data_IF_418607661676
#
_entry.id   IF_418607661676
#
_cell.length_a   1.000
_cell.length_b   1.000
_cell.length_c   1.000
_cell.angle_alpha   90.00
_cell.angle_beta   90.00
_cell.angle_gamma   90.00
#
_symmetry.space_group_name_H-M   'P 1'
#
loop_
_entity.id
_entity.type
_entity.pdbx_description
1 polymer ?
#
# COMPACT_ATOMS: atom_id res chain seq x y z
N UNK A 1 25.29 25.75 11.17
CA UNK A 1 25.85 26.22 9.54
C UNK A 1 25.12 25.22 8.48
N UNK A 2 24.60 25.58 7.81
CA UNK A 2 24.44 24.79 6.36
C UNK A 2 25.66 23.94 5.92
N UNK A 3 25.41 22.75 5.51
CA UNK A 3 26.58 21.52 5.27
C UNK A 3 25.97 20.92 4.27
N UNK A 4 24.87 21.25 3.65
CA UNK A 4 24.08 20.32 2.22
C UNK A 4 23.20 19.04 2.84
N UNK A 5 22.76 18.46 2.02
CA UNK A 5 21.62 17.52 2.65
C UNK A 5 22.23 16.46 2.79
N UNK A 6 23.36 15.87 1.85
CA UNK A 6 24.44 15.09 2.28
C UNK A 6 25.00 14.93 3.51
N UNK A 7 25.76 15.59 4.10
CA UNK A 7 26.22 15.72 5.84
C UNK A 7 25.28 15.79 6.56
N UNK A 8 24.01 16.48 6.42
CA UNK A 8 22.86 16.25 7.33
C UNK A 8 22.47 14.87 7.54
N UNK A 9 22.10 14.27 6.61
CA UNK A 9 21.89 12.90 6.69
C UNK A 9 22.95 11.73 7.09
N UNK A 10 24.15 12.30 6.55
CA UNK A 10 25.50 11.55 7.50
C UNK A 10 25.25 11.43 8.55
N UNK A 11 25.25 12.90 9.49
CA UNK A 11 25.14 13.09 10.66
C UNK A 11 24.30 12.43 11.13
N UNK A 12 22.74 12.15 10.66
CA UNK A 12 22.05 11.38 11.18
C UNK A 12 21.82 9.88 11.12
N UNK A 13 22.80 9.69 9.99
CA UNK A 13 22.70 7.82 9.99
C UNK A 13 24.03 7.80 11.18
N UNK A 14 24.63 8.32 11.35
CA UNK A 14 25.83 8.17 13.11
C UNK A 14 24.88 8.28 13.92
N UNK A 15 23.99 9.07 14.60
CA UNK A 15 23.05 8.93 15.72
C UNK A 15 22.22 8.21 15.82
N UNK A 16 21.70 7.58 14.21
CA UNK A 16 20.45 5.94 14.61
C UNK A 16 20.65 4.87 15.49
N UNK A 17 19.95 4.68 16.08
CA UNK A 17 19.82 3.74 16.71
C UNK A 17 18.95 2.40 16.78
N UNK A 18 18.44 2.60 15.68
CA UNK A 18 16.76 1.73 15.54
C UNK A 18 17.59 0.32 14.44
N UNK A 19 16.67 -0.36 14.09
CA UNK A 19 17.39 -1.95 13.36
C UNK A 19 17.23 -1.75 12.19
N UNK A 20 15.93 -0.78 11.60
CA UNK A 20 16.31 0.38 10.78
C UNK A 20 16.03 1.81 10.28
N UNK A 21 16.35 2.08 8.96
CA UNK A 21 16.27 3.60 8.49
C UNK A 21 15.34 3.61 7.55
N UNK A 22 14.41 4.85 7.75
CA UNK A 22 13.65 5.35 7.12
C UNK A 22 13.60 6.84 7.11
N UNK A 23 14.19 6.88 5.75
CA UNK A 23 14.11 8.81 4.96
C UNK A 23 12.72 9.18 4.80
N UNK A 24 13.16 10.60 5.73
CA UNK A 24 11.82 11.92 5.25
C UNK A 24 12.30 13.12 4.99
N UNK A 25 11.77 13.48 3.79
CA UNK A 25 12.37 14.68 3.69
C UNK A 25 11.29 15.82 3.96
N UNK A 26 11.77 17.20 4.60
CA UNK A 26 11.23 18.23 5.38
C UNK A 26 9.98 18.87 5.11
N UNK A 27 9.87 18.90 3.78
CA UNK A 27 8.70 18.78 3.30
C UNK A 27 7.70 17.94 2.93
N UNK A 28 8.01 16.52 3.04
CA UNK A 28 6.85 15.43 2.11
C UNK A 28 6.60 15.10 3.65
N UNK A 29 5.69 14.08 3.26
CA UNK A 29 4.81 13.36 4.80
C UNK A 29 4.48 11.40 4.18
N UNK A 30 4.32 11.19 5.36
CA UNK A 30 4.26 9.42 5.61
C UNK A 30 2.45 9.19 5.61
N UNK A 31 2.48 8.01 5.00
CA UNK A 31 1.13 7.51 5.54
C UNK A 31 1.50 7.14 7.02
N UNK A 32 0.37 7.45 7.70
CA UNK A 32 -0.06 7.11 9.00
C UNK A 32 0.57 5.52 9.23
N UNK A 33 0.63 4.49 8.42
CA UNK A 33 0.57 3.33 8.24
C UNK A 33 2.27 2.87 8.15
N UNK A 34 2.77 3.70 7.13
CA UNK A 34 4.30 3.98 6.67
C UNK A 34 4.92 2.91 7.11
N UNK A 35 5.69 3.71 8.67
CA UNK A 35 6.73 2.73 9.26
C UNK A 35 6.30 0.98 9.39
N UNK A 36 4.99 1.29 9.63
CA UNK A 36 4.83 -0.05 9.79
C UNK A 36 4.34 -1.20 9.16
N UNK A 37 3.78 -0.80 7.89
CA UNK A 37 4.02 -1.37 6.64
C UNK A 37 5.53 -2.05 6.00
N UNK A 38 6.14 -0.81 6.43
CA UNK A 38 7.88 -1.35 6.06
C UNK A 38 8.35 -2.17 6.81
N UNK A 39 8.47 -2.65 8.34
CA UNK A 39 8.70 -2.90 9.15
C UNK A 39 8.11 -4.41 9.02
N UNK A 40 7.09 -4.48 9.18
CA UNK A 40 6.07 -5.81 8.86
C UNK A 40 6.42 -6.35 7.60
N UNK A 41 6.83 -5.79 6.37
CA UNK A 41 7.21 -6.58 5.08
C UNK A 41 9.08 -7.31 5.21
N UNK A 42 9.58 -6.06 6.10
CA UNK A 42 11.08 -6.26 6.29
C UNK A 42 11.07 -7.62 7.28
N UNK A 43 10.20 -7.83 8.46
CA UNK A 43 10.30 -8.84 9.80
C UNK A 43 9.89 -10.15 8.85
N UNK A 44 8.72 -9.97 7.96
CA UNK A 44 7.81 -11.09 7.61
C UNK A 44 8.82 -11.75 6.52
N UNK A 45 9.36 -11.24 5.35
CA UNK A 45 10.31 -11.82 4.27
C UNK A 45 11.64 -12.02 4.86
N UNK A 46 12.42 -11.24 6.07
CA UNK A 46 13.73 -10.72 6.33
C UNK A 46 14.29 -10.83 5.59
N UNK A 47 13.68 -9.67 4.42
CA UNK A 47 14.74 -8.97 3.70
C UNK A 47 15.67 -8.27 4.27
N UNK A 48 16.41 -7.44 3.40
CA UNK A 48 17.97 -6.90 3.65
C UNK A 48 17.50 -5.32 3.47
N UNK A 49 16.03 -4.89 2.33
CA UNK A 49 15.63 -3.42 2.33
C UNK A 49 14.17 -3.89 1.55
N UNK A 50 13.62 -2.43 2.00
CA UNK A 50 12.01 -2.47 1.65
C UNK A 50 12.43 -2.11 0.22
N UNK A 51 11.38 -1.51 -0.54
CA UNK A 51 11.12 -0.59 -1.95
C UNK A 51 9.56 -0.48 -1.55
N UNK A 52 9.02 0.74 -1.47
CA UNK A 52 7.41 0.68 -1.68
C UNK A 52 7.03 1.68 -2.95
N UNK A 53 5.90 1.70 -3.26
CA UNK A 53 5.17 2.80 -4.06
C UNK A 53 4.58 4.10 -2.98
N UNK A 54 4.20 5.03 -4.02
CA UNK A 54 4.26 6.76 -3.53
C UNK A 54 3.49 7.19 -4.33
N UNK A 55 3.00 8.65 -3.60
CA UNK A 55 2.10 9.30 -3.68
C UNK A 55 2.90 10.56 -4.47
N UNK A 56 2.80 11.41 -5.87
CA UNK A 56 3.01 12.41 -6.62
C UNK A 56 2.03 13.55 -5.73
N UNK A 57 2.78 14.50 -5.39
CA UNK A 57 1.55 15.95 -4.72
C UNK A 57 1.83 16.93 -5.45
N UNK A 58 0.60 17.29 -6.74
CA UNK A 58 0.91 18.58 -7.12
C UNK A 58 0.00 19.69 -7.28
N UNK A 59 -0.12 20.45 -6.40
CA UNK A 59 -0.95 21.41 -5.81
C UNK A 59 -2.31 20.85 -4.75
N UNK A 60 -3.39 20.82 -5.54
CA UNK A 60 -4.76 20.10 -5.14
C UNK A 60 -4.72 18.10 -5.76
N UNK A 61 -3.78 18.08 -6.61
CA UNK A 61 -3.40 16.87 -7.43
C UNK A 61 -2.65 15.41 -6.73
N UNK A 62 -3.10 14.37 -6.95
CA UNK A 62 -2.74 13.49 -6.23
C UNK A 62 -2.76 12.11 -7.57
N UNK A 63 -1.12 11.67 -7.91
CA UNK A 63 -1.02 10.52 -8.64
C UNK A 63 -0.47 9.26 -7.89
N UNK A 64 -0.93 8.26 -8.16
CA UNK A 64 0.28 7.26 -7.93
C UNK A 64 1.35 6.85 -8.85
N UNK A 65 2.34 6.43 -8.24
CA UNK A 65 3.60 6.34 -8.36
C UNK A 65 4.17 4.88 -7.92
N UNK A 66 4.59 3.78 -8.87
CA UNK A 66 4.72 2.09 -8.69
C UNK A 66 5.48 2.01 -9.98
N UNK A 67 6.57 1.36 -9.74
CA UNK A 67 7.25 0.62 -10.78
C UNK A 67 7.39 -1.05 -11.05
N UNK A 68 7.57 -1.66 -10.12
CA UNK A 68 7.67 -2.82 -9.76
C UNK A 68 6.29 -3.74 -9.64
N UNK A 69 5.82 -4.12 -10.92
CA UNK A 69 4.48 -4.53 -10.96
C UNK A 69 4.21 -5.73 -9.82
N UNK A 70 4.76 -6.45 -9.48
CA UNK A 70 4.52 -7.69 -8.13
C UNK A 70 5.28 -7.62 -6.82
N UNK A 71 4.66 -7.11 -6.25
CA UNK A 71 4.60 -7.55 -4.69
C UNK A 71 5.27 -8.76 -4.63
N UNK A 72 6.12 -8.65 -3.58
CA UNK A 72 7.15 -9.97 -2.98
C UNK A 72 8.41 -9.94 -2.76
N UNK A 73 9.58 -10.63 -2.90
CA UNK A 73 10.34 -10.82 -2.27
C UNK A 73 11.55 -10.97 -3.72
N UNK A 74 12.40 -9.94 -4.08
CA UNK A 74 13.29 -9.78 -4.79
C UNK A 74 14.72 -10.51 -4.64
N UNK A 75 15.31 -11.55 -5.67
CA UNK A 75 16.75 -11.53 -5.15
C UNK A 75 17.21 -10.00 -5.69
N UNK A 76 18.18 -9.71 -5.40
CA UNK A 76 18.77 -8.68 -5.89
C UNK A 76 19.31 -8.20 -7.63
N UNK A 77 20.03 -9.98 -8.29
CA UNK A 77 19.54 -9.90 -9.50
C UNK A 77 18.16 -9.58 -10.26
N UNK A 78 17.22 -10.12 -9.72
CA UNK A 78 15.96 -9.77 -10.36
C UNK A 78 15.69 -8.14 -9.99
N UNK A 79 15.79 -7.55 -8.60
CA UNK A 79 15.52 -6.30 -8.61
C UNK A 79 16.40 -5.17 -9.58
N UNK A 80 17.66 -5.45 -10.20
CA UNK A 80 18.33 -5.07 -11.03
C UNK A 80 17.78 -5.18 -12.19
N UNK A 81 17.35 -6.34 -12.42
CA UNK A 81 16.67 -6.64 -13.91
C UNK A 81 15.67 -5.54 -14.32
N UNK A 82 14.37 -5.44 -13.00
CA UNK A 82 13.97 -4.50 -12.87
C UNK A 82 14.08 -2.89 -13.32
N UNK A 83 15.13 -2.61 -12.39
CA UNK A 83 15.62 -0.83 -12.69
C UNK A 83 16.29 -0.81 -13.71
N UNK A 84 16.86 -1.75 -14.56
CA UNK A 84 17.93 -1.88 -15.79
C UNK A 84 16.21 -1.47 -16.62
N UNK A 85 15.29 -1.95 -16.56
CA UNK A 85 13.76 -1.32 -17.65
C UNK A 85 13.76 -0.05 -17.75
N UNK A 86 13.65 0.67 -16.52
CA UNK A 86 13.52 2.73 -16.15
C UNK A 86 14.86 2.66 -15.24
N UNK A 87 15.78 2.96 -15.70
CA UNK A 87 17.05 3.29 -15.47
C UNK A 87 17.61 4.45 -14.77
N UNK A 88 16.86 5.13 -15.17
CA UNK A 88 16.86 6.84 -15.08
C UNK A 88 15.28 7.36 -14.10
N UNK A 89 14.98 6.06 -13.43
CA UNK A 89 13.16 6.18 -13.15
C UNK A 89 13.31 6.62 -11.41
N UNK A 90 12.72 7.60 -11.17
CA UNK A 90 12.49 8.15 -9.72
C UNK A 90 12.36 7.30 -8.43
N UNK A 91 11.60 6.67 -9.03
CA UNK A 91 11.54 5.48 -8.14
C UNK A 91 12.50 4.30 -7.45
N UNK A 92 13.55 4.13 -8.42
CA UNK A 92 14.64 3.95 -7.50
C UNK A 92 15.25 4.48 -7.02
N UNK A 93 15.59 5.96 -8.00
CA UNK A 93 16.97 6.86 -7.12
C UNK A 93 16.64 7.45 -5.56
N UNK A 94 15.21 7.91 -5.56
CA UNK A 94 15.11 8.22 -3.94
C UNK A 94 15.23 7.24 -2.53
N UNK A 95 15.59 7.85 -1.36
CA UNK A 95 15.72 7.54 -0.59
C UNK A 95 14.21 6.80 0.00
N UNK A 96 13.78 8.11 0.24
CA UNK A 96 12.18 7.83 1.26
C UNK A 96 11.37 7.34 1.29
N UNK A 97 10.98 6.44 -0.45
CA UNK A 97 10.50 5.30 -0.83
C UNK A 97 10.84 3.83 -0.38
N UNK A 98 11.94 3.95 0.80
CA UNK A 98 13.11 2.60 0.78
C UNK A 98 12.79 2.45 2.67
N UNK A 99 12.88 1.18 3.20
CA UNK A 99 13.06 0.93 4.28
C UNK A 99 14.86 0.23 4.19
N UNK A 100 15.55 0.35 4.98
CA UNK A 100 17.02 -0.13 4.78
C UNK A 100 17.55 -0.50 6.15
N UNK A 101 18.34 -2.18 6.34
CA UNK A 101 18.82 -2.12 7.47
C UNK A 101 19.97 -1.87 7.70
N UNK A 102 19.94 -1.23 9.18
CA UNK A 102 21.09 -0.35 9.88
C UNK A 102 22.34 -1.08 9.55
N UNK A 103 22.25 -2.50 9.94
CA UNK A 103 22.95 -3.71 10.27
C UNK A 103 24.58 -3.44 8.80
N UNK A 104 23.72 -3.07 7.70
CA UNK A 104 24.09 -3.59 6.00
C UNK A 104 24.76 -1.92 6.21
N UNK A 105 24.09 -0.47 6.97
CA UNK A 105 24.78 0.88 6.62
C UNK A 105 25.98 1.04 7.27
N UNK A 106 25.86 0.09 8.32
CA UNK A 106 27.30 0.10 9.47
C UNK A 106 28.51 -0.61 9.33
N UNK A 107 27.71 -2.26 9.09
CA UNK A 107 29.17 -3.04 8.58
C UNK A 107 30.17 -2.18 7.14
N UNK A 108 29.46 -1.81 6.31
CA UNK A 108 29.73 -1.29 5.10
C UNK A 108 30.25 0.24 5.13
N UNK A 109 30.34 0.72 6.56
CA UNK A 109 30.18 1.92 6.24
C UNK A 109 29.39 2.89 5.05
N UNK A 110 28.68 2.52 5.20
CA UNK A 110 28.11 3.47 3.72
C UNK A 110 27.63 4.86 4.20
N UNK A 111 27.76 5.99 3.82
CA UNK A 111 27.97 7.57 3.57
C UNK A 111 27.63 8.18 1.86
N UNK A 112 26.50 8.77 2.13
CA UNK A 112 26.43 9.84 1.12
C UNK A 112 28.14 10.90 0.64
N UNK A 113 28.33 10.82 -0.63
CA UNK A 113 29.29 11.77 -0.72
C UNK A 113 29.04 13.40 -0.66
N UNK A 114 29.75 14.47 0.42
CA UNK A 114 28.94 15.29 0.50
C UNK A 114 29.94 16.58 -0.44
N UNK A 115 30.64 15.77 -1.43
CA UNK A 115 31.24 16.18 -3.06
C UNK A 115 30.04 16.23 -3.91
N UNK A 116 29.29 15.18 -3.74
CA UNK A 116 28.21 14.62 -4.99
C UNK A 116 27.16 15.47 -4.39
N UNK A 117 26.58 16.36 -5.36
CA UNK A 117 25.49 17.00 -5.66
C UNK A 117 24.26 16.74 -6.67
N UNK A 118 24.33 16.12 -6.86
CA UNK A 118 23.57 15.74 -7.57
C UNK A 118 23.43 14.27 -7.98
N UNK A 119 22.00 13.45 -7.53
CA UNK A 119 21.85 11.35 -7.63
C UNK A 119 22.74 11.18 -7.08
N UNK A 120 23.36 11.69 -5.06
CA UNK A 120 23.73 11.07 -4.35
C UNK A 120 23.01 9.89 -3.71
N UNK A 121 21.33 10.36 -3.06
CA UNK A 121 20.41 9.80 -3.43
C UNK A 121 20.69 7.76 -3.92
N UNK A 122 20.81 7.98 -5.84
CA UNK A 122 21.21 6.86 -6.31
C UNK A 122 22.32 6.21 -6.27
N UNK A 123 23.38 7.28 -5.79
CA UNK A 123 24.59 6.39 -5.57
C UNK A 123 24.73 5.76 -4.29
N UNK A 124 24.11 6.30 -3.50
CA UNK A 124 23.96 5.60 -2.45
C UNK A 124 22.91 4.41 -2.29
N UNK A 125 22.32 4.20 -2.72
CA UNK A 125 20.96 2.99 -3.22
C UNK A 125 21.67 1.76 -3.67
N UNK A 126 21.88 2.42 -4.67
CA UNK A 126 23.16 1.57 -5.86
C UNK A 126 24.77 0.97 -4.80
N UNK A 127 24.92 1.45 -3.84
CA UNK A 127 25.85 0.84 -3.20
C UNK A 127 25.37 0.23 -2.06
N UNK A 128 24.66 0.77 -1.57
CA UNK A 128 23.54 -0.59 -0.68
C UNK A 128 23.18 -1.26 -0.89
N UNK A 129 22.84 -1.43 -2.40
CA UNK A 129 21.89 -3.17 -2.69
C UNK A 129 23.19 -3.80 -3.55
N UNK A 130 24.11 -3.07 -3.43
CA UNK A 130 25.61 -4.08 -3.91
C UNK A 130 25.94 -5.18 -2.45
N UNK A 131 24.84 -4.90 -1.51
CA UNK A 131 25.16 -5.49 0.20
C UNK A 131 23.72 -6.42 0.10
N UNK A 132 22.97 -6.10 -0.26
CA UNK A 132 22.08 -7.11 -0.31
C UNK A 132 21.61 -8.28 -0.57
N UNK A 133 21.12 -9.06 0.01
CA UNK A 133 20.44 -10.17 -0.97
C UNK A 133 19.42 -10.49 -1.17
N UNK A 134 18.42 -9.64 -0.99
CA UNK A 134 17.05 -9.54 -1.38
C UNK A 134 15.91 -8.60 -1.02
N UNK A 135 15.13 -8.27 -1.66
CA UNK A 135 14.72 -7.02 -1.73
C UNK A 135 13.23 -7.23 -1.82
N UNK A 136 12.94 -6.48 -0.54
CA UNK A 136 10.72 -6.77 -0.98
C UNK A 136 10.22 -5.61 -1.38
N UNK A 137 9.91 -6.00 -2.91
CA UNK A 137 8.54 -4.79 -3.34
C UNK A 137 7.09 -4.68 -2.95
N UNK A 138 6.77 -3.06 -2.04
CA UNK A 138 5.65 -3.09 -1.41
C UNK A 138 4.95 -2.18 -2.22
N UNK A 139 3.78 -3.22 -2.73
CA UNK A 139 2.64 -2.09 -3.38
C UNK A 139 1.75 -1.81 -2.86
N UNK A 140 2.39 -0.68 -2.29
CA UNK A 140 1.81 0.40 -1.11
C UNK A 140 2.29 1.61 -1.51
N UNK A 141 1.51 2.83 -2.05
CA UNK A 141 1.90 4.17 -1.60
C UNK A 141 2.05 4.47 0.42
N UNK A 142 3.14 4.83 0.48
CA UNK A 142 3.68 4.79 1.94
C UNK A 142 3.67 6.03 2.01
N UNK A 143 3.87 6.92 1.08
CA UNK A 143 4.97 8.43 1.02
C UNK A 143 4.18 9.52 0.16
N UNK A 144 4.28 10.52 0.53
CA UNK A 144 3.47 11.89 -0.32
C UNK A 144 4.63 12.77 -1.04
N UNK A 145 5.18 12.57 -2.24
CA UNK A 145 5.95 13.73 -2.10
C UNK A 145 5.57 14.58 -3.09
N UNK A 146 5.94 15.98 -2.23
CA UNK A 146 5.29 16.98 -2.59
C UNK A 146 6.16 17.84 -3.52
N UNK A 147 5.87 17.84 -4.89
CA UNK A 147 6.11 19.05 -5.43
C UNK A 147 6.20 19.99 -5.78
N UNK A 148 6.88 21.08 -4.82
CA UNK A 148 6.99 22.87 -4.87
C UNK A 148 8.18 23.28 -5.82
N UNK A 149 7.38 24.81 -5.89
CA UNK A 149 8.12 25.57 -6.62
C UNK A 149 9.49 26.13 -6.01
N UNK A 150 10.51 25.77 -6.78
CA UNK A 150 11.92 26.34 -6.69
C UNK A 150 12.85 24.81 -5.71
N UNK A 151 12.03 23.90 -6.09
CA UNK A 151 12.96 22.47 -5.34
C UNK A 151 14.27 22.47 -5.70
N UNK A 152 15.13 22.14 -5.38
CA UNK A 152 16.79 21.92 -5.99
C UNK A 152 16.80 21.26 -6.88
N UNK A 153 16.14 20.58 -7.12
CA UNK A 153 16.31 19.50 -8.48
C UNK A 153 15.57 20.98 -9.60
N UNK A 154 15.14 22.32 -9.74
CA UNK A 154 14.77 22.46 -10.79
C UNK A 154 15.47 24.01 -10.53
N UNK A 155 16.42 24.24 -9.42
CA UNK A 155 17.33 25.47 -9.00
C UNK A 155 18.72 25.04 -9.57
N UNK A 156 19.24 24.23 -10.00
CA UNK A 156 20.46 23.95 -10.80
C UNK A 156 20.83 24.58 -12.25
N UNK A 157 20.79 26.03 -12.74
CA UNK A 157 21.64 26.69 -13.57
C UNK A 157 23.53 26.02 -13.88
N UNK A 158 23.31 24.40 -13.96
CA UNK A 158 24.98 24.15 -14.20
C UNK A 158 25.01 24.60 -15.74
N UNK A 159 26.43 24.90 -15.68
CA UNK A 159 27.24 24.90 -16.62
C UNK A 159 26.90 23.50 -17.98
N UNK A 160 26.30 23.46 -19.11
CA UNK A 160 25.91 21.99 -19.64
C UNK A 160 27.45 21.03 -19.55
N UNK A 161 28.42 22.17 -19.46
CA UNK A 161 29.92 20.57 -19.33
C UNK A 161 29.67 19.80 -17.86
N UNK A 162 29.15 21.09 -16.78
CA UNK A 162 29.39 20.32 -15.24
C UNK A 162 28.14 19.12 -15.51
N UNK A 163 26.95 19.61 -16.05
CA UNK A 163 25.57 18.20 -16.25
C UNK A 163 26.32 17.01 -17.13
N UNK A 164 27.23 17.27 -17.74
CA UNK A 164 27.61 16.28 -18.39
C UNK A 164 28.85 15.33 -17.75
N UNK A 165 29.60 15.88 -16.92
CA UNK A 165 30.44 15.19 -16.12
C UNK A 165 29.55 13.98 -14.87
N UNK A 166 28.86 15.49 -14.03
CA UNK A 166 27.53 14.55 -13.08
C UNK A 166 27.06 13.69 -14.03
N UNK A 167 26.56 13.67 -14.73
CA UNK A 167 25.79 12.24 -15.68
C UNK A 167 26.77 10.94 -15.94
N UNK A 168 27.81 11.54 -16.23
CA UNK A 168 28.76 9.88 -16.54
C UNK A 168 29.45 10.08 -15.09
N UNK A 169 29.43 10.30 -14.28
CA UNK A 169 29.96 10.23 -12.80
C UNK A 169 28.78 8.95 -11.95
N UNK A 170 27.18 9.47 -12.36
CA UNK A 170 26.62 8.90 -12.02
C UNK A 170 26.49 7.60 -12.84
N UNK A 171 26.26 7.28 -14.04
CA UNK A 171 26.30 6.28 -14.82
C UNK A 171 27.71 5.15 -14.10
N UNK A 172 29.06 6.01 -14.31
CA UNK A 172 30.09 5.14 -13.84
C UNK A 172 29.69 4.11 -12.52
N UNK A 173 29.14 4.88 -11.53
CA UNK A 173 28.29 3.66 -10.41
C UNK A 173 27.37 2.77 -10.82
N UNK A 174 26.62 3.44 -11.76
CA UNK A 174 25.61 2.06 -11.73
C UNK A 174 25.49 1.49 -13.02
N UNK A 175 27.07 1.50 -13.78
CA UNK A 175 27.78 0.28 -14.88
C UNK A 175 28.53 -0.67 -14.00
N UNK A 176 29.35 0.03 -12.62
CA UNK A 176 30.33 -0.50 -11.70
C UNK A 176 29.17 -1.81 -10.84
N UNK A 177 27.87 -1.39 -11.03
CA UNK A 177 27.27 -1.88 -10.07
C UNK A 177 26.61 -3.45 -10.75
N UNK A 178 26.08 -3.07 -12.47
CA UNK A 178 26.08 -3.93 -12.82
C UNK A 178 27.02 -5.29 -13.31
N UNK A 179 28.27 -4.87 -13.66
CA UNK A 179 29.51 -5.90 -13.47
C UNK A 179 29.76 -6.45 -12.86
N UNK A 180 29.15 -5.84 -10.81
CA UNK A 180 29.14 -6.85 -9.65
C UNK A 180 28.17 -7.39 -9.57
N UNK A 181 27.29 -7.76 -10.13
CA UNK A 181 25.65 -8.66 -9.69
C UNK A 181 25.50 -9.63 -10.72
N UNK A 182 26.10 -9.37 -11.88
CA UNK A 182 26.55 -10.34 -13.37
C UNK A 182 27.70 -10.67 -13.39
N UNK A 183 28.06 -11.70 -14.02
CA UNK A 183 29.24 -12.49 -14.45
C UNK A 183 30.01 -11.45 -15.99
N UNK A 184 30.85 -11.64 -16.16
CA UNK A 184 31.45 -11.61 -17.48
C UNK A 184 30.30 -11.48 -18.88
N UNK A 185 29.70 -12.69 -18.90
CA UNK A 185 29.55 -13.14 -19.89
C UNK A 185 27.82 -12.74 -19.76
N UNK A 186 27.23 -12.69 -18.74
CA UNK A 186 26.00 -12.27 -18.66
C UNK A 186 25.91 -10.68 -18.48
N UNK A 187 26.76 -10.20 -18.14
CA UNK A 187 27.00 -8.24 -18.07
C UNK A 187 27.27 -7.55 -19.77
N UNK A 188 28.08 -8.92 -20.57
CA UNK A 188 28.36 -8.63 -22.02
C UNK A 188 27.09 -8.49 -23.03
N UNK A 189 26.26 -9.14 -22.41
CA UNK A 189 24.80 -9.49 -22.62
C UNK A 189 23.47 -8.39 -22.66
N UNK A 190 24.22 -7.60 -21.63
CA UNK A 190 22.69 -6.64 -21.13
C UNK A 190 24.14 -5.08 -21.18
N UNK A 191 24.81 -5.55 -21.73
CA UNK A 191 25.60 -3.98 -21.57
C UNK A 191 24.82 -2.73 -22.39
N UNK A 192 24.46 -3.26 -23.64
CA UNK A 192 23.44 -2.11 -24.46
C UNK A 192 22.32 -1.91 -23.35
N UNK A 193 21.72 -2.49 -22.73
CA UNK A 193 20.63 -1.93 -21.99
C UNK A 193 20.76 -1.23 -20.38
N UNK A 194 22.33 -1.40 -19.73
CA UNK A 194 23.21 -0.67 -19.12
C UNK A 194 23.33 0.83 -19.97
N UNK A 195 23.77 0.53 -20.80
CA UNK A 195 24.09 1.78 -21.49
C UNK A 195 22.83 2.68 -21.76
N UNK A 196 21.56 1.94 -21.70
CA UNK A 196 20.20 2.99 -22.19
C UNK A 196 20.42 3.54 -20.97
N UNK A 197 20.82 4.27 -19.88
CA UNK A 197 21.00 4.88 -18.84
C UNK A 197 21.01 6.46 -19.28
N UNK A 198 22.46 6.25 -20.19
CA UNK A 198 22.62 7.79 -21.15
C UNK A 198 21.26 8.52 -21.86
N UNK A 199 20.72 7.72 -22.54
CA UNK A 199 19.80 8.27 -23.29
C UNK A 199 18.58 8.52 -22.60
N UNK A 200 18.33 8.20 -21.31
CA UNK A 200 16.92 7.86 -20.05
C UNK A 200 17.81 9.36 -19.18
N UNK A 201 18.82 9.27 -18.87
CA UNK A 201 19.43 10.53 -18.05
C UNK A 201 19.55 12.11 -18.87
N UNK A 202 20.15 11.91 -19.90
CA UNK A 202 19.74 12.75 -21.20
C UNK A 202 18.56 13.31 -21.42
N UNK A 203 17.13 12.54 -20.68
CA UNK A 203 15.62 13.18 -20.67
C UNK A 203 15.26 13.81 -19.15
N UNK A 204 16.46 13.58 -18.46
CA UNK A 204 15.78 14.47 -16.89
C UNK A 204 15.88 15.96 -17.19
N UNK A 205 15.76 16.39 -18.18
CA UNK A 205 15.58 18.06 -18.28
C UNK A 205 13.84 18.24 -18.51
N UNK A 206 13.15 17.03 -19.17
CA UNK A 206 12.06 17.17 -18.97
C UNK A 206 10.67 17.07 -17.53
N UNK A 207 10.82 18.01 -17.86
CA UNK A 207 9.35 18.61 -16.10
C UNK A 207 8.24 17.68 -17.02
N UNK A 208 7.68 16.67 -16.14
CA UNK A 208 6.58 15.85 -16.69
C UNK A 208 5.35 16.88 -16.05
N UNK A 209 4.27 16.81 -16.72
CA UNK A 209 2.96 16.74 -16.50
C UNK A 209 2.72 16.97 -15.33
N UNK A 210 2.37 18.23 -15.02
CA UNK A 210 2.00 18.51 -13.46
C UNK A 210 0.50 17.45 -12.92
N UNK A 211 -0.25 17.35 -13.55
CA UNK A 211 -1.65 16.81 -13.60
C UNK A 211 -1.18 15.40 -14.56
N UNK A 212 -0.97 13.62 -13.90
CA UNK A 212 -0.67 12.72 -14.59
C UNK A 212 -2.57 12.20 -14.93
N UNK A 213 -2.44 11.03 -15.96
CA UNK A 213 -3.21 10.20 -16.03
C UNK A 213 -3.84 9.91 -14.80
N UNK A 214 -5.60 9.45 -14.38
CA UNK A 214 -5.49 8.95 -13.35
C UNK A 214 -5.21 9.55 -11.70
N UNK A 215 -5.14 10.73 -11.79
CA UNK A 215 -5.09 12.13 -11.10
C UNK A 215 -6.05 11.70 -10.14
N UNK A 216 -6.48 11.68 -8.60
CA UNK A 216 -7.60 12.45 -7.76
C UNK A 216 -7.09 13.49 -7.15
N UNK A 217 -8.39 14.03 -6.30
CA UNK A 217 -7.48 15.12 -5.85
C UNK A 217 -7.49 14.96 -4.29
N UNK A 218 -6.11 15.41 -3.94
CA UNK A 218 -5.73 15.01 -2.43
C UNK A 218 -6.83 15.19 -1.17
N UNK A 219 -7.01 14.38 -0.65
CA UNK A 219 -7.97 13.68 0.52
C UNK A 219 -8.48 12.86 0.64
N UNK A 220 -8.83 12.62 -1.22
CA UNK A 220 -9.99 11.67 -2.10
C UNK A 220 -9.43 10.05 -1.49
N UNK A 221 -7.92 10.10 -1.57
CA UNK A 221 -7.58 8.66 -1.11
C UNK A 221 -7.78 8.26 0.52
N UNK A 222 -7.85 9.10 1.53
CA UNK A 222 -8.44 8.99 2.76
C UNK A 222 -9.38 9.99 3.51
N UNK A 223 -10.50 9.82 2.65
CA UNK A 223 -11.86 10.04 3.15
C UNK A 223 -12.02 9.55 4.49
N UNK A 224 -12.13 8.26 4.82
CA UNK A 224 -11.98 7.23 5.80
C UNK A 224 -11.49 7.43 6.87
N UNK A 225 -10.29 7.95 7.27
CA UNK A 225 -9.42 8.42 8.38
C UNK A 225 -9.90 9.70 9.02
N UNK A 226 -10.47 10.86 8.34
CA UNK A 226 -11.31 12.11 9.21
C UNK A 226 -11.67 11.47 10.23
N UNK A 227 -11.84 11.43 11.20
CA UNK A 227 -12.14 11.57 12.86
C UNK A 227 -13.76 12.58 13.43
N UNK A 228 -14.43 13.04 13.15
CA UNK A 228 -15.22 13.88 13.89
C UNK A 228 -14.57 14.68 15.40
N UNK A 229 -14.49 15.38 15.97
CA UNK A 229 -13.95 15.63 17.14
C UNK A 229 -14.85 14.99 18.04
N UNK A 230 -16.09 14.85 17.85
CA UNK A 230 -17.45 13.92 18.84
C UNK A 230 -16.23 12.66 19.34
N UNK A 231 -15.31 12.19 18.71
CA UNK A 231 -14.62 10.64 19.09
C UNK A 231 -13.85 10.38 20.39
N UNK A 232 -14.10 11.70 21.03
CA UNK A 232 -13.69 11.83 22.32
C UNK A 232 -15.04 11.27 23.52
N UNK A 233 -16.55 11.72 22.88
CA UNK A 233 -17.60 11.66 23.41
C UNK A 233 -17.30 9.99 24.00
N UNK A 234 -18.59 10.35 25.35
CA UNK A 234 -18.56 9.02 25.88
C UNK A 234 -19.99 8.28 25.49
N UNK A 235 -20.30 7.21 25.29
CA UNK A 235 -21.71 6.43 25.21
C UNK A 235 -21.35 5.12 24.33
N UNK A 236 -22.50 4.47 24.26
CA UNK A 236 -22.35 3.09 23.58
C UNK A 236 -22.01 3.18 22.15
N UNK A 237 -22.64 4.60 21.86
CA UNK A 237 -23.43 4.70 20.29
C UNK A 237 -21.45 5.06 19.72
N UNK A 238 -20.53 6.01 21.06
CA UNK A 238 -19.09 5.96 19.98
C UNK A 238 -18.43 5.16 20.44
N UNK A 239 -18.86 4.35 21.34
CA UNK A 239 -17.97 2.96 21.23
C UNK A 239 -17.92 2.34 19.67
N UNK A 240 -19.11 1.85 19.72
CA UNK A 240 -19.63 1.06 18.40
C UNK A 240 -18.96 1.72 17.06
N UNK A 241 -18.71 3.22 17.07
CA UNK A 241 -18.29 4.50 16.23
C UNK A 241 -16.91 4.54 16.28
N UNK A 242 -16.28 3.90 17.60
CA UNK A 242 -14.56 3.96 17.87
C UNK A 242 -14.33 2.51 17.13
N UNK A 243 -15.01 1.75 17.75
CA UNK A 243 -14.36 0.39 17.37
C UNK A 243 -14.46 0.08 15.38
N UNK A 244 -15.86 0.65 14.47
CA UNK A 244 -16.21 0.45 13.46
C UNK A 244 -15.13 1.32 12.95
N UNK A 245 -14.50 2.69 13.25
CA UNK A 245 -13.33 3.24 12.69
C UNK A 245 -12.42 3.13 12.66
N UNK A 246 -11.79 2.28 14.19
CA UNK A 246 -10.26 1.66 13.77
C UNK A 246 -10.29 0.77 12.82
N UNK A 247 -11.44 -0.10 12.76
CA UNK A 247 -11.32 -1.24 11.94
C UNK A 247 -11.59 -1.00 10.21
N UNK A 248 -12.46 0.17 10.01
CA UNK A 248 -12.24 0.95 8.76
C UNK A 248 -10.90 1.15 8.43
N UNK A 249 -10.15 1.69 9.30
CA UNK A 249 -8.48 2.09 9.08
C UNK A 249 -7.77 0.88 8.62
N UNK A 250 -7.78 -0.21 9.42
CA UNK A 250 -6.97 -1.41 9.02
C UNK A 250 -7.75 -2.07 7.71
N UNK A 251 -8.83 -2.34 7.47
CA UNK A 251 -9.68 -2.36 5.99
C UNK A 251 -8.77 -1.25 4.90
N UNK A 252 -8.90 -0.27 4.98
CA UNK A 252 -8.02 1.06 4.33
C UNK A 252 -6.98 0.80 3.60
N UNK A 253 -5.82 -0.03 4.68
CA UNK A 253 -4.48 -0.28 4.46
C UNK A 253 -4.38 -1.19 3.48
N UNK A 254 -5.27 -2.08 3.40
CA UNK A 254 -5.60 -3.44 2.76
C UNK A 254 -6.22 -3.07 1.78
N UNK A 255 -7.12 -2.45 1.36
CA UNK A 255 -7.46 -1.64 -0.03
C UNK A 255 -6.28 -1.29 -0.90
N UNK A 256 -5.48 0.25 -0.38
CA UNK A 256 -4.29 1.06 -0.76
C UNK A 256 -3.55 -0.18 -1.47
N UNK A 257 -3.22 -1.51 -0.46
CA UNK A 257 -2.31 -2.30 -0.95
C UNK A 257 -2.19 -2.71 -2.23
N UNK A 258 -3.82 -3.68 -1.55
CA UNK A 258 -4.06 -4.50 -3.16
C UNK A 258 -5.15 -3.12 -4.31
N UNK A 259 -5.17 -2.11 -4.10
CA UNK A 259 -5.72 -1.15 -5.45
C UNK A 259 -7.26 -1.19 -5.24
N UNK A 260 -7.24 -1.40 -4.10
CA UNK A 260 -9.22 -1.29 -4.17
C UNK A 260 -9.70 -0.21 -3.14
N UNK A 261 -10.91 0.05 -3.47
CA UNK A 261 -11.58 0.76 -2.64
C UNK A 261 -11.60 0.40 -1.46
N UNK A 262 -11.70 0.98 0.00
CA UNK A 262 -12.50 0.54 1.27
C UNK A 262 -13.91 -0.49 1.02
N UNK A 263 -14.80 0.40 0.30
CA UNK A 263 -16.07 -0.54 -0.32
C UNK A 263 -16.23 -1.73 -1.06
N UNK A 264 -15.17 -2.32 -1.17
CA UNK A 264 -14.17 -3.36 -2.10
C UNK A 264 -13.99 -4.30 -1.03
N UNK A 265 -13.43 -4.14 -0.13
CA UNK A 265 -12.20 -4.78 0.65
C UNK A 265 -13.95 -5.00 1.77
N UNK A 266 -14.85 -4.48 2.03
CA UNK A 266 -15.68 -4.26 3.02
C UNK A 266 -16.30 -5.56 2.74
N UNK A 267 -16.66 -5.36 1.45
CA UNK A 267 -17.45 -6.52 0.54
C UNK A 267 -16.74 -7.82 1.22
N UNK A 268 -15.49 -7.83 0.68
CA UNK A 268 -14.76 -9.07 0.77
C UNK A 268 -14.91 -9.37 2.45
N UNK A 269 -15.01 -8.37 3.31
CA UNK A 269 -14.95 -8.71 4.65
C UNK A 269 -15.92 -9.88 5.08
N UNK A 270 -16.98 -9.53 4.64
CA UNK A 270 -18.06 -9.90 5.00
C UNK A 270 -19.15 -11.12 4.12
N UNK A 271 -18.22 -11.47 2.99
CA UNK A 271 -18.86 -12.26 2.20
C UNK A 271 -17.53 -13.76 2.79
N UNK A 272 -16.26 -13.17 3.40
CA UNK A 272 -15.63 -14.17 4.07
C UNK A 272 -16.06 -14.80 4.84
N UNK A 273 -16.92 -14.07 5.94
CA UNK A 273 -17.53 -14.04 7.06
C UNK A 273 -18.91 -14.73 7.15
N UNK A 274 -19.42 -14.67 6.25
CA UNK A 274 -20.97 -15.18 6.13
C UNK A 274 -21.61 -15.62 4.73
N UNK A 275 -21.49 -16.91 4.75
CA UNK A 275 -22.42 -18.09 3.76
C UNK A 275 -23.81 -17.65 3.53
N UNK A 276 -24.45 -17.12 4.38
CA UNK A 276 -25.24 -16.70 4.08
C UNK A 276 -26.29 -15.55 3.39
N UNK A 277 -25.45 -14.83 3.42
CA UNK A 277 -25.40 -13.00 2.65
C UNK A 277 -25.85 -13.97 1.03
N UNK A 278 -27.19 -13.22 1.03
CA UNK A 278 -27.55 -13.52 -0.04
C UNK A 278 -28.38 -12.48 -1.30
N UNK A 279 -28.69 -11.75 -0.67
CA UNK A 279 -29.00 -10.12 -1.10
C UNK A 279 -28.01 -9.05 -0.74
N UNK A 280 -28.19 -8.48 -1.73
CA UNK A 280 -26.72 -6.77 -1.80
C UNK A 280 -27.40 -6.20 -0.66
N UNK A 281 -28.81 -6.16 -0.25
CA UNK A 281 -29.08 -5.57 0.83
C UNK A 281 -28.73 -5.69 1.88
N UNK A 282 -28.55 -6.57 2.56
CA UNK A 282 -27.55 -7.68 3.51
C UNK A 282 -26.04 -7.17 3.66
N UNK A 283 -25.68 -7.19 2.74
CA UNK A 283 -24.45 -6.34 2.33
C UNK A 283 -24.39 -5.17 2.55
N UNK A 284 -25.04 -4.16 1.96
CA UNK A 284 -25.49 -2.79 2.35
C UNK A 284 -25.50 -2.06 3.99
N UNK A 285 -26.74 -3.14 4.64
CA UNK A 285 -26.15 -3.28 5.97
C UNK A 285 -25.55 -3.66 7.25
N UNK A 286 -24.67 -4.75 6.18
CA UNK A 286 -23.24 -4.92 7.27
C UNK A 286 -22.13 -4.41 7.13
N UNK A 287 -21.78 -3.92 6.01
CA UNK A 287 -21.23 -2.93 5.46
C UNK A 287 -21.23 -1.28 5.71
N UNK A 288 -22.06 -1.09 6.10
CA UNK A 288 -23.04 0.38 6.58
C UNK A 288 -22.77 1.13 4.95
N UNK A 289 -22.93 0.51 4.05
CA UNK A 289 -22.61 0.98 2.85
C UNK A 289 -24.21 1.53 2.12
N UNK A 290 -24.43 2.24 1.28
CA UNK A 290 -25.45 2.55 -0.03
C UNK A 290 -25.63 1.36 -0.54
N UNK A 291 -26.95 0.42 -0.77
CA UNK A 291 -27.12 -0.30 -1.76
C UNK A 291 -26.36 -0.05 -3.23
N UNK A 292 -26.33 1.04 -4.24
CA UNK A 292 -25.48 1.50 -4.95
C UNK A 292 -23.97 1.25 -4.85
N UNK A 293 -22.96 1.30 -3.80
CA UNK A 293 -21.80 1.38 -3.30
C UNK A 293 -21.67 -0.32 -3.72
N UNK A 294 -22.42 -0.69 -2.65
CA UNK A 294 -22.17 -2.07 -2.40
C UNK A 294 -22.64 -2.70 -3.86
N UNK A 295 -23.49 -2.32 -4.94
CA UNK A 295 -23.36 -3.08 -6.43
C UNK A 295 -22.26 -2.30 -7.43
N UNK A 296 -22.02 -1.12 -7.02
CA UNK A 296 -20.50 -0.95 -7.77
C UNK A 296 -19.37 -1.37 -7.05
N UNK A 297 -19.36 -2.07 -5.74
CA UNK A 297 -17.89 -2.97 -5.77
C UNK A 297 -17.93 -4.18 -6.13
N UNK A 298 -19.34 -5.12 -5.72
CA UNK A 298 -19.57 -6.09 -6.34
C UNK A 298 -19.09 -6.44 -8.00
N UNK A 299 -19.15 -5.41 -9.11
CA UNK A 299 -19.15 -4.99 -10.10
C UNK A 299 -17.96 -5.39 -10.43
N UNK A 300 -16.60 -4.29 -9.70
CA UNK A 300 -15.56 -4.70 -9.74
C UNK A 300 -14.57 -5.37 -9.16
N UNK A 301 -15.10 -5.83 -8.07
CA UNK A 301 -14.46 -7.59 -8.09
C UNK A 301 -14.52 -8.22 -9.16
N UNK A 302 -16.35 -8.62 -9.59
CA UNK A 302 -16.64 -9.88 -10.77
C UNK A 302 -14.89 -9.32 -12.13
N UNK A 303 -14.95 -7.59 -12.24
CA UNK A 303 -14.48 -7.04 -13.29
C UNK A 303 -12.64 -7.39 -12.89
N UNK A 304 -12.52 -7.92 -11.76
CA UNK A 304 -11.13 -8.21 -10.95
C UNK A 304 -11.30 -10.23 -10.93
N UNK A 305 -11.84 -10.51 -11.22
CA UNK A 305 -11.98 -12.05 -11.12
C UNK A 305 -11.89 -12.66 -9.65
N UNK A 306 -12.22 -11.68 -8.88
CA UNK A 306 -12.08 -12.16 -7.39
C UNK A 306 -13.40 -12.67 -6.97
N UNK A 307 -14.65 -12.52 -7.28
CA UNK A 307 -15.40 -12.66 -7.27
C UNK A 307 -16.83 -13.01 -8.24
N UNK A 308 -17.23 -14.45 -8.19
CA UNK A 308 -18.31 -14.56 -8.99
C UNK A 308 -19.51 -14.64 -8.19
N UNK A 309 -20.68 -13.85 -8.89
CA UNK A 309 -21.98 -14.38 -7.98
C UNK A 309 -23.45 -14.78 -9.03
N UNK A 310 -23.90 -15.70 -8.65
CA UNK A 310 -24.69 -16.48 -9.83
C UNK A 310 -26.28 -16.28 -9.07
N UNK A 311 -27.41 -15.90 -9.51
CA UNK A 311 -28.65 -15.86 -8.77
C UNK A 311 -29.30 -17.40 -8.81
N UNK A 312 -30.06 -17.34 -7.56
CA UNK A 312 -30.45 -17.94 -6.97
C UNK A 312 -31.99 -18.44 -7.47
N UNK A 313 -32.18 -19.92 -8.60
CA UNK A 313 -33.00 -20.13 -9.03
C UNK A 313 -34.08 -20.60 -7.91
N UNK A 314 -35.50 -19.68 -7.95
CA UNK A 314 -36.54 -20.41 -7.24
C UNK A 314 -36.74 -21.61 -7.73
N UNK A 315 -37.06 -22.44 -7.14
CA UNK A 315 -37.81 -23.79 -7.80
C UNK A 315 -38.89 -23.46 -7.56
N UNK A 316 -40.18 -23.41 -8.06
CA UNK A 316 -41.37 -23.00 -7.88
C UNK A 316 -41.34 -24.48 -8.13
N UNK A 317 -42.41 -25.05 -6.72
CA UNK A 317 -42.99 -26.28 -6.79
C UNK A 317 -44.28 -25.41 -7.24
N UNK A 318 -44.72 -26.01 -8.05
CA UNK A 318 -45.79 -26.32 -8.88
C UNK A 318 -47.41 -26.84 -8.17
N UNK A 319 -47.59 -25.84 -7.29
CA UNK A 319 -48.78 -26.55 -6.68
C UNK A 319 -50.29 -26.08 -7.26
N UNK A 320 -50.71 -27.04 -8.34
CA UNK A 320 -52.00 -27.05 -9.30
C UNK A 320 -52.66 -26.76 -8.04
N UNK A 321 -53.44 -25.07 -8.08
CA UNK A 321 -54.95 -25.19 -8.20
C UNK A 321 -55.62 -23.61 -8.20
N UNK A 322 -56.41 -23.43 -9.22
CA UNK A 322 -57.18 -22.10 -9.25
C UNK A 322 -57.18 -21.05 -9.27
N UNK A 323 -57.61 -20.01 -10.69
CA UNK A 323 -58.22 -19.30 -11.07
C UNK A 323 -57.63 -17.83 -10.50
N UNK A 324 -57.29 -16.91 -11.93
CA UNK A 324 -57.67 -15.75 -12.36
C UNK A 324 -57.43 -14.90 -11.25
N UNK A 325 -56.49 -13.64 -11.05
CA UNK A 325 -56.73 -12.39 -11.84
C UNK A 325 -55.53 -11.64 -11.26
N UNK A 326 -55.17 -10.81 -12.57
CA UNK A 326 -54.25 -9.53 -12.70
C UNK A 326 -53.30 -9.44 -11.14
N UNK A 327 -52.20 -9.83 -11.37
CA UNK A 327 -51.08 -9.12 -10.66
C UNK A 327 -50.26 -9.12 -11.28
N UNK A 328 -49.57 -7.94 -11.23
CA UNK A 328 -48.51 -7.15 -11.89
C UNK A 328 -47.07 -7.65 -11.22
N UNK A 329 -46.14 -7.74 -12.28
CA UNK A 329 -45.50 -8.42 -12.50
C UNK A 329 -44.08 -7.76 -11.36
N UNK A 330 -43.92 -8.23 -10.13
CA UNK A 330 -42.81 -8.52 -9.27
C UNK A 330 -42.51 -9.91 -9.33
N UNK A 331 -41.80 -10.64 -10.25
CA UNK A 331 -40.62 -11.25 -10.02
C UNK A 331 -39.88 -11.10 -8.63
N UNK A 332 -40.69 -11.57 -7.74
CA UNK A 332 -39.49 -11.53 -6.41
C UNK A 332 -38.11 -12.79 -7.06
N UNK A 333 -37.06 -11.60 -7.45
CA UNK A 333 -35.64 -12.10 -7.62
C UNK A 333 -35.53 -12.91 -6.53
N UNK A 334 -34.73 -14.47 -6.40
CA UNK A 334 -33.69 -15.20 -6.12
C UNK A 334 -32.97 -14.78 -5.62
N UNK A 335 -32.09 -14.28 -4.17
CA UNK A 335 -31.14 -13.53 -3.87
C UNK A 335 -29.87 -14.44 -4.51
N UNK A 336 -28.40 -14.11 -4.50
CA UNK A 336 -27.31 -14.26 -5.31
C UNK A 336 -26.62 -15.00 -4.22
N UNK A 337 -25.80 -16.28 -4.97
CA UNK A 337 -24.82 -16.94 -4.55
C UNK A 337 -23.71 -16.19 -4.57
N UNK A 338 -22.94 -15.91 -3.99
CA UNK A 338 -21.58 -15.41 -3.98
C UNK A 338 -20.45 -16.05 -3.68
N UNK A 339 -19.74 -16.40 -4.29
CA UNK A 339 -18.08 -17.22 -4.17
C UNK A 339 -17.16 -16.56 -4.78
N UNK A 340 -16.04 -16.44 -3.27
CA UNK A 340 -14.90 -15.53 -3.74
C UNK A 340 -13.45 -16.54 -4.52
N UNK A 341 -13.49 -16.22 -5.53
CA UNK A 341 -12.70 -16.74 -6.47
C UNK A 341 -11.09 -16.86 -5.79
N UNK A 342 -10.44 -17.65 -6.85
CA UNK A 342 -9.01 -17.76 -6.18
C UNK A 342 -7.88 -16.25 -6.04
N UNK A 343 -8.57 -15.48 -6.98
CA UNK A 343 -7.55 -14.16 -7.07
C UNK A 343 -8.28 -13.14 -6.07
N UNK A 344 -8.61 -13.52 -5.07
CA UNK A 344 -9.32 -12.78 -3.82
C UNK A 344 -8.28 -13.48 -2.18
N UNK A 345 -7.51 -14.15 -2.93
CA UNK A 345 -6.80 -14.76 -1.99
C UNK A 345 -5.64 -13.75 -1.16
N UNK A 346 -4.93 -13.21 -1.97
CA UNK A 346 -3.88 -12.41 -1.64
C UNK A 346 -4.22 -11.33 -0.69
N UNK A 347 -5.86 -10.97 -0.98
CA UNK A 347 -6.20 -9.55 -0.04
C UNK A 347 -6.71 -10.03 0.94
N UNK A 348 -7.32 -11.75 0.91
CA UNK A 348 -8.07 -12.27 2.17
C UNK A 348 -6.81 -12.71 3.17
N UNK A 349 -5.48 -13.06 2.78
CA UNK A 349 -4.45 -13.42 3.24
C UNK A 349 -4.03 -12.01 4.28
N UNK A 350 -4.48 -10.65 3.28
CA UNK A 350 -3.61 -9.54 3.98
C UNK A 350 -5.21 -8.82 5.06
N UNK A 351 -6.27 -9.52 5.11
CA UNK A 351 -7.01 -9.06 6.11
C UNK A 351 -7.15 -10.03 7.03
N UNK A 352 -6.65 -11.33 7.24
CA UNK A 352 -6.35 -11.96 7.96
C UNK A 352 -4.81 -11.55 9.16
N UNK A 353 -3.98 -10.80 8.86
CA UNK A 353 -2.89 -10.66 9.16
C UNK A 353 -3.51 -9.02 9.74
N UNK A 354 -4.68 -7.93 8.89
CA UNK A 354 -5.13 -7.19 9.51
C UNK A 354 -5.86 -7.45 10.32
N UNK A 355 -6.56 -7.75 10.67
CA UNK A 355 -7.10 -8.63 11.81
C UNK A 355 -6.86 -8.65 13.07
N UNK A 356 -5.39 -9.55 13.17
CA UNK A 356 -4.35 -10.27 14.01
C UNK A 356 -3.98 -8.57 14.10
N UNK A 357 -3.57 -7.84 13.70
CA UNK A 357 -3.01 -6.09 14.20
C UNK A 357 -3.96 -5.29 14.98
N UNK A 358 -5.22 -5.47 14.40
CA UNK A 358 -6.40 -4.85 15.10
C UNK A 358 -6.78 -5.78 16.26
N UNK A 359 -6.25 -6.86 16.90
CA UNK A 359 -6.96 -7.55 18.31
C UNK A 359 -5.60 -6.82 18.80
N UNK A 360 -4.27 -7.30 18.39
CA UNK A 360 -2.88 -6.59 19.16
C UNK A 360 -3.02 -5.37 19.87
N UNK A 361 -3.91 -4.41 19.16
CA UNK A 361 -4.04 -2.95 19.28
C UNK A 361 -5.06 -2.87 20.56
N UNK A 362 -6.42 -3.51 20.20
CA UNK A 362 -7.05 -3.38 20.99
C UNK A 362 -7.05 -4.11 22.41
N UNK A 363 -5.91 -5.07 22.69
CA UNK A 363 -5.59 -5.76 23.72
C UNK A 363 -4.51 -5.45 24.31
N UNK A 364 -3.57 -3.83 23.81
CA UNK A 364 -2.07 -3.95 23.81
C UNK A 364 -2.21 -3.12 25.28
N UNK A 365 -2.39 -2.89 25.97
CA UNK A 365 -2.73 -2.98 27.58
C UNK A 365 -3.22 -3.67 28.70
N UNK A 366 -3.83 -5.02 27.86
CA UNK A 366 -4.18 -6.17 28.86
C UNK A 366 -2.97 -6.93 29.00
N UNK A 367 -3.46 -7.37 30.20
CA UNK A 367 -2.88 -9.18 30.58
C UNK A 367 -3.61 -10.39 29.78
N UNK A 368 -2.59 -11.31 29.38
CA UNK A 368 -3.66 -12.53 29.53
C UNK A 368 -4.47 -12.99 30.25
N UNK A 369 -4.28 -12.67 31.23
CA UNK A 369 -5.78 -12.81 32.56
C UNK A 369 -7.35 -12.26 31.69
N UNK A 370 -6.76 -11.03 32.02
CA UNK A 370 -8.22 -9.84 31.33
C UNK A 370 -8.21 -10.10 30.29
N UNK A 371 -6.96 -10.51 29.26
CA UNK A 371 -7.87 -10.67 28.05
C UNK A 371 -8.41 -12.13 28.10
N UNK A 372 -8.16 -13.11 28.39
CA UNK A 372 -8.92 -14.08 28.80
C UNK A 372 -10.47 -13.95 29.27
N UNK A 373 -10.43 -13.03 30.19
CA UNK A 373 -11.58 -12.55 31.29
C UNK A 373 -12.75 -12.00 30.45
N UNK A 374 -12.19 -10.79 29.69
CA UNK A 374 -12.84 -9.88 28.54
C UNK A 374 -13.81 -11.17 27.69
N UNK A 375 -12.91 -11.86 27.13
CA UNK A 375 -13.24 -12.66 25.76
C UNK A 375 -14.62 -13.10 26.26
N UNK A 376 -14.27 -13.91 27.46
CA UNK A 376 -15.59 -15.18 27.78
C UNK A 376 -16.49 -14.23 28.48
N UNK A 377 -16.60 -12.80 28.93
CA UNK A 377 -17.30 -12.03 29.22
C UNK A 377 -18.31 -11.82 27.93
N UNK A 378 -17.66 -11.39 26.91
CA UNK A 378 -17.94 -10.66 25.74
C UNK A 378 -18.85 -11.97 24.77
N UNK A 379 -18.62 -13.47 24.85
CA UNK A 379 -19.17 -14.21 24.19
C UNK A 379 -20.78 -14.53 24.89
N UNK A 380 -20.73 -14.00 26.37
CA UNK A 380 -22.18 -14.09 26.62
C UNK A 380 -22.79 -13.39 26.80
N UNK A 381 -22.28 -11.91 26.66
CA UNK A 381 -22.87 -10.63 26.40
C UNK A 381 -23.66 -11.15 24.84
N UNK A 382 -22.50 -11.29 23.98
CA UNK A 382 -23.04 -11.65 22.73
C UNK A 382 -24.00 -13.12 22.24
N UNK A 383 -24.41 -13.69 22.95
CA UNK A 383 -25.36 -14.72 23.34
C UNK A 383 -26.60 -14.20 23.62
N UNK A 384 -26.46 -13.25 24.63
CA UNK A 384 -27.35 -12.58 25.35
C UNK A 384 -28.26 -11.82 24.19
N UNK A 385 -27.16 -10.97 22.89
CA UNK A 385 -27.77 -10.31 22.05
C UNK A 385 -27.98 -10.63 21.01
N UNK A 386 -27.88 -12.06 20.58
CA UNK A 386 -28.64 -12.74 19.66
C UNK A 386 -29.71 -13.38 19.86
N UNK A 387 -29.85 -13.73 20.97
CA UNK A 387 -30.89 -14.50 21.55
C UNK A 387 -32.77 -13.51 21.51
N UNK A 388 -31.90 -11.78 21.25
CA UNK A 388 -32.92 -10.91 22.05
C UNK A 388 -33.82 -10.59 20.35
N UNK A 389 -32.42 -10.22 19.73
CA UNK A 389 -32.51 -10.21 17.99
C UNK A 389 -33.17 -11.47 17.39
N UNK A 390 -33.48 -12.67 17.67
CA UNK A 390 -33.64 -13.95 17.34
C UNK A 390 -35.23 -13.16 17.65
N UNK A 391 -35.80 -12.91 18.94
CA UNK A 391 -36.88 -13.51 19.72
C UNK A 391 -37.63 -12.33 19.43
N UNK A 392 -37.00 -11.10 18.43
CA UNK A 392 -37.73 -9.95 18.01
C UNK A 392 -38.42 -9.12 19.29
N UNK A 393 -38.04 -9.50 19.99
CA UNK A 393 -38.57 -8.42 21.36
C UNK A 393 -38.01 -6.93 22.17
N UNK A 394 -37.68 -6.41 20.69
CA UNK A 394 -37.26 -5.18 20.82
C UNK A 394 -38.28 -4.14 19.68
#
# INVERSE_FOLDING_TARGET
ENTGVSDSRNRALAEAKGEYIQFLDSDDWLTPEATKLFVRSAENSGCDMVIADFYRVAGENLSHKGDIEKEGLLTRQEFAAQMMENPADFYYGVLWNKLFKRSIIEKYRLRMDPEISWCEDFIFNLEYIRHCRSIYALQAPVYYYVRTKGSLVSSQGSSINNTIRMKLNVFEYYNQFYKEIYDEESYDDIRLHVYKFFLMAARDGFVGPSILPGSVKLGEERQSFALPEAVEEDGVAMDFYRYRKLWERYCEVVAIKNGLTLGEVLVLVYLKQSFAVKETGQLADLAGMTKRSVGTALQKLEKRQMLHREPIKVVREAKRAAKQKQETKAAKRGGWRFELLPEAEPVLRELELAEKDFEAVRFRRFSEEEKKTYLGLTEKLHGNVKDILRDRIV
#
